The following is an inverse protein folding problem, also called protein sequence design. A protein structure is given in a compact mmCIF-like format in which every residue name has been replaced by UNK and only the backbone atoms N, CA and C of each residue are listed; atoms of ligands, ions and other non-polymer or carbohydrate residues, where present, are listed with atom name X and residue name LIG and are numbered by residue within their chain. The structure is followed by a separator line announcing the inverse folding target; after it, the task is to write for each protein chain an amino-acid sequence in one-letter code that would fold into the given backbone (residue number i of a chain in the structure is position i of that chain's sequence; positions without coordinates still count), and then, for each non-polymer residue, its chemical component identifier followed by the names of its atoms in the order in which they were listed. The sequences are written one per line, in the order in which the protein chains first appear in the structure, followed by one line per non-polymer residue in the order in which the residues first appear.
data_IF_063295367325
#
_entry.id   IF_063295367325
#
_cell.length_a   1.000
_cell.length_b   1.000
_cell.length_c   1.000
_cell.angle_alpha   90.00
_cell.angle_beta   90.00
_cell.angle_gamma   90.00
#
_symmetry.space_group_name_H-M   'P 1'
#
loop_
_entity.id
_entity.type
_entity.pdbx_description
1 polymer ?
#
# COMPACT_ATOMS: atom_id res chain seq x y z
N UNK A 1 -66.09 5.12 -1.15
CA UNK A 1 -65.17 4.00 -2.24
C UNK A 1 -63.87 4.59 -2.51
N UNK A 2 -62.80 5.02 -2.14
CA UNK A 2 -61.67 4.94 -2.30
C UNK A 2 -60.60 4.14 -2.65
N UNK A 3 -60.46 4.05 -3.93
CA UNK A 3 -59.29 2.78 -4.34
C UNK A 3 -58.06 3.78 -4.32
N UNK A 4 -57.20 3.29 -3.55
CA UNK A 4 -55.58 3.24 -2.99
C UNK A 4 -54.75 2.78 -4.51
N UNK A 5 -54.38 3.62 -5.45
CA UNK A 5 -53.21 3.24 -6.47
C UNK A 5 -51.80 2.60 -5.55
N UNK A 6 -51.45 1.49 -5.33
CA UNK A 6 -50.09 1.44 -5.51
C UNK A 6 -49.08 1.56 -6.35
N UNK A 7 -48.72 2.28 -6.85
CA UNK A 7 -47.04 2.75 -7.65
C UNK A 7 -46.08 1.76 -6.80
N UNK A 8 -46.03 0.59 -7.22
CA UNK A 8 -44.47 0.12 -6.82
C UNK A 8 -43.40 0.26 -8.24
N UNK A 9 -42.43 1.40 -7.18
CA UNK A 9 -41.74 1.66 -7.31
C UNK A 9 -40.39 0.81 -7.68
N UNK A 10 -40.65 -0.09 -8.82
CA UNK A 10 -39.46 -1.08 -9.31
C UNK A 10 -38.04 -0.39 -9.44
N UNK A 11 -37.16 -0.18 -9.05
CA UNK A 11 -35.77 -0.11 -8.94
C UNK A 11 -35.11 -1.33 -9.72
N UNK A 12 -35.16 -0.54 -11.23
CA UNK A 12 -34.35 -1.40 -12.59
C UNK A 12 -32.88 -1.52 -11.76
N UNK A 13 -32.41 -2.09 -11.09
CA UNK A 13 -30.81 -2.70 -11.02
C UNK A 13 -30.33 -2.75 -12.66
N UNK A 14 -29.93 -2.01 -13.57
CA UNK A 14 -29.29 -1.99 -14.77
C UNK A 14 -28.06 -2.76 -14.42
N UNK A 15 -27.72 -3.80 -14.50
CA UNK A 15 -26.11 -4.84 -14.25
C UNK A 15 -25.68 -4.28 -15.92
N UNK A 16 -24.81 -3.22 -15.91
CA UNK A 16 -24.40 -2.70 -17.01
C UNK A 16 -23.28 -4.12 -17.17
N UNK A 17 -23.22 -4.85 -18.08
CA UNK A 17 -22.02 -6.29 -18.38
C UNK A 17 -20.54 -5.26 -18.91
N UNK A 18 -19.85 -5.10 -18.09
CA UNK A 18 -18.69 -4.41 -18.31
C UNK A 18 -17.96 -5.22 -19.18
N UNK A 19 -17.31 -4.24 -20.37
CA UNK A 19 -16.73 -4.35 -21.27
C UNK A 19 -15.83 -4.83 -20.63
N UNK A 20 -15.12 -5.89 -20.85
CA UNK A 20 -13.81 -6.77 -20.52
C UNK A 20 -12.63 -6.03 -20.42
N UNK A 21 -11.63 -5.33 -19.45
CA UNK A 21 -10.36 -5.19 -19.72
C UNK A 21 -9.29 -5.84 -20.11
N UNK A 22 -8.31 -5.51 -20.77
CA UNK A 22 -6.72 -5.93 -20.95
C UNK A 22 -6.44 -6.37 -19.60
N UNK A 23 -6.46 -5.21 -18.80
CA UNK A 23 -5.39 -5.81 -17.37
C UNK A 23 -7.24 -4.83 -16.15
N UNK A 24 -7.01 -5.87 -15.13
CA UNK A 24 -7.66 -5.68 -13.82
C UNK A 24 -6.55 -5.40 -12.89
N UNK A 25 -6.04 -4.17 -12.28
CA UNK A 25 -5.45 -3.87 -11.24
C UNK A 25 -6.16 -4.06 -9.93
N UNK A 26 -6.04 -4.54 -8.78
CA UNK A 26 -6.53 -4.96 -7.58
C UNK A 26 -5.36 -4.04 -6.70
N UNK A 27 -6.03 -3.26 -6.07
CA UNK A 27 -4.83 -2.18 -5.23
C UNK A 27 -4.26 -1.04 -5.57
N UNK A 28 -4.75 -0.22 -5.15
CA UNK A 28 -3.77 1.14 -5.52
C UNK A 28 -2.78 1.67 -5.20
N UNK A 29 -2.00 0.55 -4.52
CA UNK A 29 -1.02 1.23 -3.88
C UNK A 29 0.41 1.39 -4.97
N UNK A 30 1.67 2.27 -4.52
CA UNK A 30 2.80 2.58 -5.87
C UNK A 30 2.91 1.47 -6.96
N UNK A 31 3.12 0.46 -6.37
CA UNK A 31 3.05 -0.77 -7.55
C UNK A 31 1.64 -1.06 -8.12
N UNK A 32 0.67 -1.00 -7.79
CA UNK A 32 -0.75 -1.23 -8.38
C UNK A 32 -0.92 0.56 -9.16
N UNK A 33 -0.80 1.61 -9.29
CA UNK A 33 -0.48 2.80 -9.78
C UNK A 33 0.48 2.43 -11.00
N UNK A 34 2.38 2.33 -10.57
CA UNK A 34 2.97 2.21 -11.20
C UNK A 34 2.52 0.77 -12.62
N UNK A 35 1.70 -0.31 -12.28
CA UNK A 35 1.68 -1.41 -12.82
C UNK A 35 0.07 -0.57 -14.07
N UNK A 36 -0.35 0.19 -13.77
CA UNK A 36 -1.73 0.45 -14.36
C UNK A 36 -1.36 1.58 -15.23
N UNK A 37 -0.39 2.48 -15.24
CA UNK A 37 0.51 3.84 -15.98
C UNK A 37 0.83 2.88 -17.25
N UNK A 38 2.04 1.50 -17.08
CA UNK A 38 2.28 0.78 -17.84
C UNK A 38 1.50 0.53 -18.63
N UNK A 39 0.70 -0.23 -18.42
CA UNK A 39 -0.18 -1.33 -19.07
C UNK A 39 -1.02 0.08 -19.83
N UNK A 40 -1.11 0.88 -19.23
CA UNK A 40 -2.04 2.15 -20.19
C UNK A 40 -0.87 3.01 -21.54
N UNK A 41 0.71 3.28 -20.72
CA UNK A 41 1.64 3.57 -22.21
C UNK A 41 1.62 2.36 -22.98
N UNK A 42 1.30 0.88 -22.85
CA UNK A 42 1.45 -0.08 -23.97
C UNK A 42 0.17 -0.02 -24.29
N UNK A 43 -0.55 0.56 -24.47
CA UNK A 43 -1.74 1.20 -25.59
C UNK A 43 -3.21 -0.17 -25.02
N UNK A 44 -2.65 -0.70 -23.87
CA UNK A 44 -3.46 -1.51 -23.42
C UNK A 44 -4.93 -0.89 -22.27
N UNK A 45 -6.09 -1.68 -22.33
CA UNK A 45 -6.71 -1.00 -21.63
C UNK A 45 -6.82 -1.36 -20.00
N UNK A 46 -7.25 -0.65 -18.98
CA UNK A 46 -6.71 -1.35 -17.85
C UNK A 46 -8.01 -0.06 -16.75
N UNK A 47 -8.08 -1.09 -15.51
CA UNK A 47 -9.19 -0.35 -14.62
C UNK A 47 -8.09 -0.47 -13.25
N UNK A 48 -7.82 0.30 -12.40
CA UNK A 48 -7.84 0.11 -11.09
C UNK A 48 -8.65 0.38 -9.87
N UNK A 49 -8.47 -0.86 -9.34
CA UNK A 49 -9.26 -1.29 -8.08
C UNK A 49 -8.73 -0.65 -6.92
N UNK A 50 -9.27 0.16 -6.03
CA UNK A 50 -9.13 0.59 -4.89
C UNK A 50 -9.83 0.01 -3.41
N UNK A 51 -9.57 -0.97 -2.84
CA UNK A 51 -10.22 -1.27 -1.60
C UNK A 51 -11.22 -0.12 -0.61
N UNK A 52 -10.38 1.02 -0.66
CA UNK A 52 -10.00 1.91 0.51
C UNK A 52 -10.76 3.18 -0.49
N UNK A 53 -10.76 4.45 0.55
CA UNK A 53 -11.22 5.97 -0.28
C UNK A 53 -10.12 6.46 -0.89
N UNK A 54 -8.48 6.11 -0.84
CA UNK A 54 -7.32 6.76 -0.78
C UNK A 54 -6.48 6.21 -1.61
N UNK A 55 -5.57 6.39 -2.65
CA UNK A 55 -4.82 6.02 -3.56
C UNK A 55 -3.35 6.31 -2.39
N UNK A 56 -2.35 5.54 -3.37
CA UNK A 56 -0.99 5.80 -2.97
C UNK A 56 -0.60 4.78 -1.97
N UNK A 57 -1.09 3.87 -1.14
CA UNK A 57 -0.79 3.29 0.32
C UNK A 57 -0.11 3.77 1.31
N UNK A 58 1.09 3.46 1.65
CA UNK A 58 2.00 3.94 2.58
C UNK A 58 2.43 5.76 2.39
N UNK A 59 2.44 5.34 0.91
CA UNK A 59 3.17 6.97 0.42
C UNK A 59 2.64 8.08 0.65
N UNK A 60 1.71 7.69 0.86
CA UNK A 60 -0.02 8.73 0.98
C UNK A 60 -0.69 8.74 2.28
N UNK A 61 -0.14 7.57 2.74
CA UNK A 61 -0.95 7.53 4.38
C UNK A 61 -0.08 7.51 5.44
N UNK A 62 1.01 8.38 5.48
CA UNK A 62 1.96 9.37 6.32
C UNK A 62 3.31 8.88 6.63
N UNK A 63 3.90 8.14 5.29
CA UNK A 63 5.47 8.04 5.20
C UNK A 63 6.01 9.22 3.95
N UNK A 64 6.14 10.53 4.49
CA UNK A 64 6.80 11.79 3.98
C UNK A 64 7.98 11.54 3.63
N UNK A 65 9.27 10.46 4.41
CA UNK A 65 10.29 10.00 3.78
C UNK A 65 10.68 8.43 3.44
N UNK A 66 11.20 8.70 2.14
CA UNK A 66 12.08 7.45 1.76
C UNK A 66 13.07 7.12 1.97
N UNK A 67 13.18 6.06 2.60
CA UNK A 67 14.38 5.09 3.13
C UNK A 67 15.14 4.72 1.87
N UNK A 68 16.49 5.29 1.63
CA UNK A 68 17.18 4.55 0.51
C UNK A 68 18.45 4.66 0.80
N UNK A 69 19.51 3.86 0.24
CA UNK A 69 21.03 3.72 0.66
C UNK A 69 21.52 4.80 -0.57
N UNK A 70 21.64 4.33 -1.97
CA UNK A 70 22.16 4.82 -2.89
C UNK A 70 20.89 5.69 -4.00
N UNK A 71 20.66 6.19 -4.02
CA UNK A 71 20.03 7.71 -5.03
C UNK A 71 19.80 7.16 -6.39
N UNK A 72 21.17 6.48 -6.76
CA UNK A 72 21.33 5.63 -7.95
C UNK A 72 21.07 4.58 -8.60
N UNK A 73 20.37 3.85 -7.33
CA UNK A 73 19.92 2.53 -7.53
C UNK A 73 18.74 2.60 -8.36
N UNK A 74 17.70 3.44 -7.79
CA UNK A 74 16.21 3.47 -8.43
C UNK A 74 16.05 4.06 -10.42
N UNK A 75 15.32 3.69 -11.26
CA UNK A 75 14.83 4.26 -11.94
C UNK A 75 13.63 4.13 -12.47
N UNK A 76 12.78 3.90 -13.71
CA UNK A 76 11.65 3.95 -14.30
C UNK A 76 10.77 4.65 -13.22
N UNK A 77 9.66 4.50 -13.49
CA UNK A 77 8.64 4.76 -12.65
C UNK A 77 8.78 5.53 -11.44
N UNK A 78 9.61 5.01 -10.18
CA UNK A 78 9.84 5.27 -9.37
C UNK A 78 10.86 6.63 -9.45
N UNK A 79 11.85 6.66 -10.48
CA UNK A 79 12.69 8.14 -10.56
C UNK A 79 11.50 8.93 -11.43
N UNK A 80 10.72 9.05 -12.02
CA UNK A 80 9.35 9.54 -12.81
C UNK A 80 8.50 10.37 -11.27
N UNK A 81 8.12 9.48 -11.01
CA UNK A 81 7.39 9.78 -9.26
C UNK A 81 8.25 11.13 -7.87
N UNK A 82 9.48 10.33 -8.03
CA UNK A 82 10.37 11.62 -7.54
C UNK A 82 10.57 12.24 -7.94
N UNK A 83 10.72 12.51 -9.24
CA UNK A 83 11.15 13.77 -10.45
C UNK A 83 9.54 14.47 -10.05
N UNK A 84 8.33 13.89 -10.42
CA UNK A 84 7.18 15.08 -10.28
C UNK A 84 6.73 15.37 -9.12
N UNK A 85 7.07 14.81 -7.66
CA UNK A 85 7.57 15.52 -6.36
C UNK A 85 8.30 16.83 -6.41
N UNK A 86 9.63 16.76 -7.10
CA UNK A 86 10.20 17.44 -7.26
C UNK A 86 9.94 19.09 -8.09
N UNK A 87 9.66 18.60 -8.91
CA UNK A 87 8.39 19.80 -9.79
C UNK A 87 7.57 20.42 -9.48
N UNK A 88 6.69 19.49 -8.40
CA UNK A 88 5.51 20.53 -7.18
C UNK A 88 6.20 21.59 -6.39
N UNK A 89 7.56 20.80 -5.90
CA UNK A 89 8.17 21.91 -4.72
C UNK A 89 8.97 22.83 -5.78
N UNK A 90 9.02 22.85 -6.51
CA UNK A 90 10.09 23.84 -7.45
C UNK A 90 9.14 25.19 -7.88
N UNK A 91 7.52 24.98 -7.86
CA UNK A 91 6.74 26.01 -8.13
C UNK A 91 6.62 26.91 -6.48
N UNK A 92 7.21 27.95 -6.44
CA UNK A 92 7.49 29.05 -5.21
C UNK A 92 6.35 29.34 -4.24
N UNK A 93 5.18 29.03 -4.99
CA UNK A 93 3.58 29.18 -4.37
C UNK A 93 3.16 27.83 -3.53
N UNK A 94 3.77 26.67 -3.84
CA UNK A 94 3.87 25.59 -3.20
C UNK A 94 3.67 25.44 -1.83
N UNK A 95 5.37 26.57 -1.42
CA UNK A 95 5.74 26.46 -0.03
C UNK A 95 4.57 27.52 1.01
N UNK A 96 3.45 27.07 1.39
CA UNK A 96 2.98 28.17 2.26
C UNK A 96 2.82 27.64 3.62
N UNK A 97 3.80 26.99 3.72
CA UNK A 97 4.06 26.88 5.70
C UNK A 97 5.39 27.29 5.76
N UNK A 98 6.32 27.28 4.96
CA UNK A 98 7.35 27.89 5.59
C UNK A 98 8.31 28.16 3.73
N UNK A 99 9.23 28.89 3.87
CA UNK A 99 10.05 29.05 2.58
C UNK A 99 10.99 27.86 2.11
N UNK A 100 11.14 27.77 1.16
CA UNK A 100 11.81 26.75 0.42
C UNK A 100 13.27 27.20 0.87
N UNK A 101 13.91 28.36 1.36
CA UNK A 101 15.23 28.40 1.83
C UNK A 101 15.35 27.69 3.10
N UNK A 102 14.16 28.10 4.26
CA UNK A 102 13.98 27.77 5.52
C UNK A 102 14.02 26.28 5.66
N UNK A 103 13.18 25.64 4.64
CA UNK A 103 13.21 24.23 4.75
C UNK A 103 15.17 23.70 4.21
N UNK A 104 15.72 24.30 3.79
CA UNK A 104 16.85 23.48 3.51
C UNK A 104 17.13 22.77 4.35
N UNK A 105 17.12 21.48 3.86
CA UNK A 105 17.54 20.71 5.05
C UNK A 105 19.01 20.39 4.68
N UNK A 106 19.64 20.93 5.41
CA UNK A 106 21.24 20.80 5.40
C UNK A 106 21.64 19.17 5.65
N UNK A 107 21.10 18.34 5.84
CA UNK A 107 21.62 16.77 5.50
C UNK A 107 20.75 15.76 4.70
N UNK A 108 19.64 16.55 3.41
CA UNK A 108 19.44 15.45 2.55
C UNK A 108 19.95 15.58 1.42
N UNK A 109 20.56 14.20 0.83
CA UNK A 109 21.46 14.65 -0.61
C UNK A 109 20.29 14.40 -1.56
N UNK A 110 19.02 14.66 -1.42
CA UNK A 110 17.47 14.51 -1.95
C UNK A 110 17.60 15.93 -2.30
N UNK A 111 18.48 17.09 -2.09
CA UNK A 111 17.77 18.55 -2.08
C UNK A 111 18.98 19.24 -2.68
N UNK A 112 19.99 18.65 -2.99
CA UNK A 112 21.57 18.86 -3.69
C UNK A 112 20.59 19.79 -5.10
N UNK A 113 21.05 20.94 -5.47
CA UNK A 113 20.80 21.47 -6.25
C UNK A 113 21.21 20.97 -7.79
N UNK A 114 21.55 20.17 -8.05
CA UNK A 114 21.98 19.00 -9.20
C UNK A 114 20.98 17.89 -8.89
N UNK A 115 20.36 17.86 -7.91
CA UNK A 115 19.15 16.60 -8.25
C UNK A 115 18.10 16.55 -8.53
N UNK A 116 17.79 16.30 -9.59
CA UNK A 116 16.41 16.16 -10.62
C UNK A 116 14.76 15.85 -9.74
N UNK A 117 15.71 14.64 -8.63
CA UNK A 117 14.48 14.34 -7.73
C UNK A 117 14.11 14.66 -6.49
N UNK A 118 13.07 14.43 -5.53
CA UNK A 118 13.00 14.69 -4.39
C UNK A 118 12.67 13.46 -3.60
N UNK A 119 13.07 12.65 -2.34
CA UNK A 119 12.70 11.80 -1.04
C UNK A 119 11.97 12.18 -0.27
N UNK A 120 12.04 13.27 -0.05
CA UNK A 120 11.26 14.01 1.48
C UNK A 120 10.00 14.95 1.15
N UNK A 121 9.03 14.59 0.93
CA UNK A 121 7.08 15.00 0.38
C UNK A 121 6.52 14.72 1.74
N UNK A 122 5.62 15.83 1.57
CA UNK A 122 4.18 15.65 2.39
C UNK A 122 3.48 14.43 1.83
N UNK A 123 2.64 13.70 2.27
CA UNK A 123 1.83 12.66 1.94
C UNK A 123 0.62 13.25 0.78
N UNK A 124 0.26 14.79 1.76
CA UNK A 124 -0.70 15.00 1.11
C UNK A 124 -0.53 15.42 -0.73
N UNK A 125 1.03 16.26 -0.64
CA UNK A 125 1.79 16.14 -2.15
C UNK A 125 1.98 15.05 -3.18
N UNK A 126 2.26 14.17 -2.59
CA UNK A 126 2.22 12.64 -3.03
C UNK A 126 0.98 12.37 -3.67
N UNK A 127 0.21 12.25 -2.84
CA UNK A 127 -1.29 11.85 -3.04
C UNK A 127 -1.44 12.80 -4.54
N UNK A 128 -1.54 14.19 -4.31
CA UNK A 128 -1.91 15.36 -5.89
C UNK A 128 -1.09 14.40 -6.92
N UNK A 129 0.21 14.44 -6.26
CA UNK A 129 0.93 14.17 -7.74
C UNK A 129 0.01 12.81 -8.30
N UNK A 130 0.26 11.63 -8.05
CA UNK A 130 -0.12 10.74 -8.07
C UNK A 130 -1.48 10.74 -8.75
N UNK A 131 -2.50 11.39 -8.18
CA UNK A 131 -3.81 11.48 -9.18
C UNK A 131 -3.62 12.14 -10.35
N UNK A 132 -2.83 13.44 -10.20
CA UNK A 132 -2.55 14.13 -11.54
C UNK A 132 -1.93 13.12 -12.96
N UNK A 133 -0.89 12.38 -12.32
CA UNK A 133 -0.54 11.43 -13.05
C UNK A 133 -1.12 10.41 -13.71
N UNK A 134 -1.85 9.69 -12.83
CA UNK A 134 -3.05 8.74 -13.12
C UNK A 134 -4.22 9.24 -14.17
N UNK A 135 -4.48 11.05 -14.48
CA UNK A 135 -5.26 11.44 -15.08
C UNK A 135 -4.61 11.56 -16.21
N UNK A 136 -3.64 12.49 -16.41
CA UNK A 136 -2.38 12.68 -17.49
C UNK A 136 -2.59 11.21 -18.56
N UNK A 137 -2.27 10.08 -17.71
CA UNK A 137 -2.52 8.60 -18.29
C UNK A 137 -3.22 8.25 -18.68
N UNK A 138 -4.68 8.77 -18.45
CA UNK A 138 -5.91 7.95 -18.66
C UNK A 138 -6.43 6.63 -18.12
N UNK A 139 -5.84 6.67 -16.75
CA UNK A 139 -6.39 5.54 -15.99
C UNK A 139 -7.87 6.06 -15.44
N UNK A 140 -8.63 4.87 -15.15
CA UNK A 140 -9.55 4.94 -14.45
C UNK A 140 -9.65 4.52 -13.22
N UNK A 141 -9.71 4.60 -12.36
CA UNK A 141 -9.65 4.45 -10.67
C UNK A 141 -11.06 4.06 -10.11
N UNK A 142 -11.39 3.53 -9.57
CA UNK A 142 -12.65 3.25 -8.47
C UNK A 142 -12.39 2.88 -7.41
N UNK A 143 -12.14 3.60 -6.28
CA UNK A 143 -12.34 3.74 -5.16
C UNK A 143 -13.51 2.69 -4.66
N UNK A 144 -13.33 2.50 -3.21
CA UNK A 144 -14.29 1.71 -1.95
C UNK A 144 -14.70 0.76 -2.95
N UNK A 145 -13.46 0.06 -3.84
CA UNK A 145 -13.90 -1.33 -4.46
C UNK A 145 -13.16 -2.42 -3.60
N UNK A 146 -14.34 -2.53 -2.68
CA UNK A 146 -13.12 -3.83 -2.09
C UNK A 146 -13.73 -5.05 -2.50
N UNK A 147 -12.88 -5.98 -2.76
CA UNK A 147 -13.13 -7.56 -3.34
C UNK A 147 -14.05 -8.19 -2.32
N UNK A 148 -15.10 -9.00 -2.89
CA UNK A 148 -15.72 -9.48 -2.00
C UNK A 148 -14.82 -11.11 -1.76
N UNK A 149 -14.42 -11.28 -1.26
CA UNK A 149 -13.54 -12.95 -0.53
C UNK A 149 -14.53 -13.83 0.43
N UNK A 150 -16.02 -13.29 0.00
CA UNK A 150 -16.59 -14.93 0.00
C UNK A 150 -16.80 -15.85 -0.92
N UNK A 151 -17.63 -16.33 -0.66
CA UNK A 151 -18.04 -17.54 -2.41
C UNK A 151 -18.66 -17.32 -3.07
N UNK A 152 -17.51 -16.67 -4.54
CA UNK A 152 -18.38 -16.23 -5.40
C UNK A 152 -17.83 -15.04 -5.98
N UNK A 153 -16.82 -14.40 -4.76
CA UNK A 153 -16.09 -13.17 -5.28
C UNK A 153 -14.74 -13.31 -6.25
N UNK A 154 -14.38 -14.24 -6.65
CA UNK A 154 -13.53 -14.89 -7.47
C UNK A 154 -13.90 -15.45 -8.66
N UNK A 155 -14.13 -15.73 -9.41
CA UNK A 155 -14.24 -16.82 -10.69
C UNK A 155 -13.40 -17.31 -10.93
N UNK A 156 -13.00 -19.06 -11.09
CA UNK A 156 -12.07 -19.39 -11.64
C UNK A 156 -12.98 -20.14 -12.57
N UNK A 157 -12.33 -20.20 -13.67
CA UNK A 157 -12.66 -20.95 -15.18
C UNK A 157 -11.38 -21.54 -15.64
N UNK A 158 -10.97 -22.53 -16.37
CA UNK A 158 -9.96 -23.29 -17.01
C UNK A 158 -8.91 -22.99 -16.21
N UNK A 159 -8.51 -23.07 -14.84
CA UNK A 159 -7.12 -21.99 -14.02
C UNK A 159 -6.94 -21.04 -14.19
N UNK A 160 -7.90 -19.50 -14.54
CA UNK A 160 -7.93 -18.43 -14.81
C UNK A 160 -8.72 -17.70 -14.32
N UNK A 161 -8.60 -16.73 -13.55
CA UNK A 161 -10.11 -16.07 -13.20
C UNK A 161 -10.54 -15.42 -14.47
N UNK A 162 -11.67 -15.41 -14.10
CA UNK A 162 -12.58 -15.20 -15.38
C UNK A 162 -13.20 -13.99 -14.95
N UNK A 163 -13.78 -13.74 -13.49
CA UNK A 163 -14.18 -12.49 -13.01
C UNK A 163 -13.83 -12.23 -11.90
N UNK A 164 -13.63 -10.85 -11.16
CA UNK A 164 -14.16 -10.51 -9.79
C UNK A 164 -15.06 -9.48 -9.53
N UNK A 165 -16.05 -9.93 -8.32
CA UNK A 165 -16.76 -9.22 -7.77
C UNK A 165 -15.97 -8.09 -6.61
N UNK A 166 -16.50 -7.11 -6.23
CA UNK A 166 -16.80 -6.27 -5.33
C UNK A 166 -17.95 -6.06 -4.15
N UNK A 167 -17.71 -6.39 -2.70
CA UNK A 167 -18.71 -6.51 -2.15
C UNK A 167 -19.98 -5.50 -2.14
N UNK A 168 -19.65 -4.14 -3.50
CA UNK A 168 -21.03 -3.55 -3.60
C UNK A 168 -21.38 -4.40 -4.77
N UNK A 169 -21.09 -5.41 -5.14
CA UNK A 169 -21.78 -6.27 -6.16
C UNK A 169 -21.17 -5.73 -7.50
N UNK A 170 -20.50 -4.95 -7.70
CA UNK A 170 -19.85 -4.79 -9.33
C UNK A 170 -18.80 -5.68 -9.87
N UNK A 171 -18.41 -6.27 -10.97
CA UNK A 171 -18.51 -7.66 -11.65
C UNK A 171 -17.24 -6.84 -12.37
N UNK A 172 -15.80 -7.06 -12.57
CA UNK A 172 -14.72 -6.57 -13.36
C UNK A 172 -14.18 -8.09 -13.84
N UNK A 173 -14.35 -8.31 -14.99
CA UNK A 173 -13.67 -8.75 -16.30
C UNK A 173 -12.48 -8.47 -16.92
N UNK A 174 -11.10 -9.67 -16.97
CA UNK A 174 -10.27 -8.98 -17.71
C UNK A 174 -9.50 -10.03 -18.26
N UNK A 175 -8.18 -9.68 -19.14
CA UNK A 175 -7.22 -11.04 -19.41
C UNK A 175 -6.47 -11.24 -18.63
N UNK A 176 -6.06 -10.08 -17.67
CA UNK A 176 -5.36 -10.47 -16.80
C UNK A 176 -5.55 -9.80 -15.43
N UNK A 177 -5.09 -10.09 -14.03
CA UNK A 177 -5.30 -9.65 -13.27
C UNK A 177 -4.08 -9.57 -12.11
N UNK A 178 -4.07 -8.44 -11.63
CA UNK A 178 -2.43 -7.90 -11.03
C UNK A 178 -3.28 -7.44 -9.37
N UNK A 179 -2.56 -8.66 -8.27
CA UNK A 179 -3.55 -7.97 -6.86
C UNK A 179 -1.42 -6.99 -7.06
N UNK A 180 -2.06 -5.89 -6.29
CA UNK A 180 -0.88 -5.21 -6.32
C UNK A 180 -1.41 -4.37 -4.61
N UNK A 181 -2.52 -5.37 -3.68
CA UNK A 181 -2.44 -5.38 -2.45
C UNK A 181 -1.54 -5.19 -1.11
N UNK A 182 -1.25 -4.84 -0.22
CA UNK A 182 -0.18 -5.13 0.79
C UNK A 182 -1.21 -6.49 1.47
N UNK A 183 -1.95 -7.24 1.61
CA UNK A 183 -2.85 -8.25 2.16
C UNK A 183 -2.87 -9.40 1.38
N UNK A 184 -2.76 -9.65 0.16
CA UNK A 184 -2.55 -10.10 -1.03
C UNK A 184 -4.42 -10.96 -1.50
N UNK A 185 -5.19 -10.00 -1.00
CA UNK A 185 -6.74 -10.86 -0.91
C UNK A 185 -7.26 -11.69 -1.95
N UNK A 186 -6.63 -11.16 -3.54
CA UNK A 186 -7.27 -11.41 -4.83
C UNK A 186 -6.22 -12.63 -4.80
N UNK A 187 -5.40 -12.54 -4.52
CA UNK A 187 -3.97 -13.82 -4.62
C UNK A 187 -4.69 -15.10 -3.84
N UNK A 188 -5.08 -14.60 -2.44
CA UNK A 188 -5.24 -15.93 -1.64
C UNK A 188 -6.95 -16.08 -2.38
N UNK A 189 -7.91 -15.63 -2.59
CA UNK A 189 -9.40 -15.25 -3.15
C UNK A 189 -8.96 -16.30 -4.25
N UNK A 190 -8.33 -16.16 -5.13
CA UNK A 190 -8.17 -17.45 -6.41
C UNK A 190 -7.52 -18.47 -6.42
N UNK A 191 -6.98 -19.03 -4.70
CA UNK A 191 -6.45 -20.45 -4.90
C UNK A 191 -5.28 -19.95 -5.02
N UNK A 192 -4.33 -19.43 -5.09
CA UNK A 192 -3.00 -19.12 -5.36
C UNK A 192 -2.27 -20.35 -4.00
N UNK A 193 -1.14 -20.52 -3.87
CA UNK A 193 -0.52 -21.11 -2.54
C UNK A 193 0.18 -20.18 -2.44
N UNK A 194 0.03 -19.84 -0.87
CA UNK A 194 0.58 -19.02 -0.42
C UNK A 194 1.24 -19.52 1.28
N UNK A 195 2.05 -19.12 1.51
CA UNK A 195 2.38 -19.22 2.82
C UNK A 195 2.61 -17.79 3.63
N UNK A 196 2.24 -17.82 4.84
CA UNK A 196 2.02 -17.02 6.08
C UNK A 196 3.11 -17.05 7.40
N UNK A 197 3.50 -15.73 7.79
CA UNK A 197 5.08 -16.13 8.71
C UNK A 197 6.41 -16.22 8.14
N UNK A 198 7.02 -16.52 8.89
CA UNK A 198 8.36 -16.46 8.41
C UNK A 198 8.45 -18.19 7.98
N UNK A 199 9.84 -17.63 6.80
CA UNK A 199 10.10 -19.53 6.63
C UNK A 199 11.50 -19.96 7.15
N UNK A 200 11.43 -21.14 7.47
CA UNK A 200 13.17 -21.23 7.80
C UNK A 200 13.86 -21.82 6.87
N UNK A 201 14.99 -21.80 7.54
CA UNK A 201 16.91 -21.43 6.30
C UNK A 201 16.19 -22.80 5.85
N UNK A 202 16.15 -23.78 6.08
CA UNK A 202 16.20 -25.16 5.53
C UNK A 202 15.18 -24.75 4.57
N UNK A 203 14.24 -24.01 4.43
CA UNK A 203 13.09 -23.89 2.96
C UNK A 203 13.87 -24.23 1.47
N UNK A 204 14.94 -22.92 1.25
CA UNK A 204 15.51 -22.64 0.08
C UNK A 204 17.12 -22.63 0.37
N UNK A 205 17.72 -23.10 1.46
CA UNK A 205 18.87 -23.15 2.05
C UNK A 205 19.64 -22.17 2.74
N UNK A 206 18.69 -20.80 3.06
CA UNK A 206 19.32 -19.68 3.38
C UNK A 206 19.65 -19.97 4.60
N UNK A 207 20.12 -18.40 4.89
CA UNK A 207 20.99 -18.20 6.23
C UNK A 207 20.26 -17.39 7.32
N UNK A 208 19.50 -16.67 7.29
CA UNK A 208 18.91 -15.49 7.08
C UNK A 208 17.28 -14.89 7.38
N UNK A 209 17.30 -16.33 7.23
CA UNK A 209 15.51 -16.49 7.21
C UNK A 209 14.92 -16.72 8.46
N UNK A 210 13.55 -17.12 8.78
CA UNK A 210 13.16 -17.45 9.85
C UNK A 210 13.17 -16.47 11.15
N UNK A 211 13.17 -17.27 12.59
CA UNK A 211 13.56 -16.59 13.84
C UNK A 211 15.63 -16.08 13.66
N UNK A 212 15.63 -14.87 14.49
CA UNK A 212 17.01 -14.10 13.70
C UNK A 212 17.28 -13.40 15.31
N UNK A 213 16.54 -14.03 16.45
CA UNK A 213 17.24 -13.41 17.61
C UNK A 213 18.56 -12.97 18.06
N UNK A 214 19.67 -14.42 17.64
CA UNK A 214 21.25 -13.96 18.05
C UNK A 214 21.47 -12.57 17.07
N UNK A 215 21.14 -12.69 15.55
CA UNK A 215 21.64 -11.77 14.84
C UNK A 215 21.24 -10.61 14.73
N UNK A 216 20.14 -10.27 15.49
CA UNK A 216 19.27 -9.74 15.24
C UNK A 216 19.97 -7.92 16.13
N UNK A 217 20.32 -6.62 15.42
CA UNK A 217 21.18 -5.96 15.99
C UNK A 217 20.50 -4.44 15.84
N UNK A 218 19.35 -4.48 15.42
CA UNK A 218 18.22 -3.48 14.98
C UNK A 218 16.96 -4.47 15.70
N UNK A 219 15.51 -3.17 16.03
CA UNK A 219 14.50 -3.34 16.55
C UNK A 219 14.53 -4.05 17.79
N UNK A 220 15.84 -4.20 18.53
CA UNK A 220 15.47 -4.91 19.93
C UNK A 220 15.45 -3.45 21.04
N UNK A 221 14.55 -3.70 22.29
CA UNK A 221 14.53 -2.89 22.98
C UNK A 221 15.46 -2.38 23.61
N UNK A 222 15.93 -1.06 23.89
CA UNK A 222 16.80 -0.35 24.29
C UNK A 222 17.37 -0.71 26.03
N UNK A 223 18.25 -0.97 26.53
CA UNK A 223 19.36 -1.69 28.10
C UNK A 223 18.57 -0.92 29.33
N UNK A 224 17.50 -1.55 30.13
CA UNK A 224 16.49 -0.59 30.88
C UNK A 224 14.89 -0.59 30.58
N UNK A 225 14.54 -0.97 29.31
CA UNK A 225 13.01 -0.94 28.82
C UNK A 225 12.32 -2.16 29.85
N UNK A 226 11.38 -1.96 30.99
CA UNK A 226 11.16 -3.23 31.05
C UNK A 226 9.48 -3.33 30.29
N UNK A 227 9.69 -4.85 29.84
CA UNK A 227 8.72 -5.39 29.48
C UNK A 227 6.81 -5.96 30.22
N UNK A 228 7.29 -5.69 31.26
CA UNK A 228 6.26 -6.30 32.23
C UNK A 228 4.92 -5.05 32.65
N UNK A 229 3.49 -5.67 32.63
CA UNK A 229 2.60 -4.86 33.20
C UNK A 229 2.71 -3.81 34.25
N UNK A 230 3.50 -5.01 35.68
CA UNK A 230 3.94 -4.01 36.31
C UNK A 230 5.16 -4.61 36.53
N UNK A 231 6.01 -3.10 36.42
CA UNK A 231 7.29 -2.90 36.52
C UNK A 231 8.31 -3.75 37.29
N UNK A 232 9.17 -4.34 36.74
CA UNK A 232 9.95 -5.85 37.49
C UNK A 232 9.22 -6.75 38.19
N UNK A 233 7.99 -7.16 37.47
CA UNK A 233 7.14 -8.44 37.69
C UNK A 233 6.89 -9.11 36.99
N UNK A 234 7.76 -10.30 36.76
CA UNK A 234 7.32 -11.07 35.59
C UNK A 234 5.81 -11.56 35.41
N UNK A 235 5.82 -12.32 36.64
CA UNK A 235 4.38 -12.72 37.21
C UNK A 235 2.73 -11.87 36.40
N UNK A 236 3.01 -10.83 36.21
CA UNK A 236 2.16 -9.92 36.13
C UNK A 236 1.72 -9.67 34.23
N UNK A 237 2.64 -10.20 33.48
CA UNK A 237 2.44 -10.39 32.03
C UNK A 237 3.67 -9.48 31.23
N UNK A 238 3.70 -9.54 30.10
CA UNK A 238 4.36 -9.20 29.48
C UNK A 238 3.26 -7.76 29.02
N UNK A 239 3.43 -7.07 28.42
CA UNK A 239 3.13 -5.34 27.72
C UNK A 239 2.22 -6.08 26.52
N UNK A 240 1.06 -5.36 26.41
CA UNK A 240 0.23 -5.73 24.91
C UNK A 240 1.31 -5.59 23.74
N UNK A 241 0.89 -6.39 22.73
CA UNK A 241 2.05 -6.47 21.38
C UNK A 241 3.20 -6.84 21.91
N UNK A 242 3.57 -7.40 22.81
CA UNK A 242 4.85 -8.09 23.19
C UNK A 242 4.63 -9.47 22.84
N UNK A 243 5.79 -10.03 22.28
CA UNK A 243 5.62 -11.76 22.08
C UNK A 243 7.01 -12.22 23.10
N UNK A 244 6.19 -13.33 23.91
CA UNK A 244 7.37 -13.82 24.90
C UNK A 244 8.78 -14.13 23.89
N UNK A 245 9.81 -14.44 24.51
CA UNK A 245 11.14 -15.03 24.47
C UNK A 245 11.10 -16.29 24.39
N UNK A 246 10.49 -17.04 23.82
CA UNK A 246 10.36 -18.51 23.84
C UNK A 246 11.35 -19.51 23.43
N UNK A 247 12.73 -18.93 23.58
CA UNK A 247 13.95 -19.71 23.17
C UNK A 247 13.69 -19.86 21.70
N UNK A 248 13.74 -19.67 20.81
CA UNK A 248 13.44 -20.24 19.70
C UNK A 248 14.60 -20.26 19.28
N UNK A 249 15.06 -21.29 18.30
CA UNK A 249 16.57 -21.25 17.36
C UNK A 249 16.81 -20.21 16.15
N UNK A 250 17.36 -19.69 16.12
CA UNK A 250 17.73 -19.02 14.78
C UNK A 250 17.40 -19.40 13.79
N UNK A 251 17.03 -19.56 12.19
CA UNK A 251 16.81 -20.16 11.51
C UNK A 251 15.42 -21.04 10.93
N UNK A 252 14.58 -21.04 11.89
CA UNK A 252 13.40 -21.90 12.21
C UNK A 252 12.57 -21.17 11.93
N UNK A 253 11.49 -22.04 11.25
CA UNK A 253 10.28 -21.17 10.61
C UNK A 253 8.93 -20.86 11.88
N UNK A 254 8.26 -19.82 11.80
CA UNK A 254 7.01 -19.53 12.90
C UNK A 254 5.54 -19.22 11.85
N UNK A 255 5.02 -18.91 12.75
CA UNK A 255 3.73 -18.31 12.06
C UNK A 255 4.18 -16.69 12.55
N UNK A 256 4.77 -16.07 13.06
CA UNK A 256 4.65 -14.71 13.36
C UNK A 256 4.56 -13.83 12.67
N UNK A 257 4.25 -12.75 12.09
CA UNK A 257 4.40 -11.90 11.03
C UNK A 257 4.94 -10.29 11.45
N UNK A 258 6.01 -9.89 10.73
CA UNK A 258 5.85 -8.56 11.48
C UNK A 258 5.29 -7.63 11.80
N UNK A 259 5.70 -6.88 12.74
CA UNK A 259 4.62 -5.90 13.55
C UNK A 259 4.63 -4.52 12.60
N UNK A 260 3.32 -4.13 12.79
CA UNK A 260 2.78 -2.95 12.61
C UNK A 260 3.77 -1.61 12.64
N UNK A 261 4.26 -0.87 11.60
CA UNK A 261 4.50 0.90 12.07
C UNK A 261 3.56 1.37 12.08
N UNK A 262 3.21 1.96 12.79
CA UNK A 262 2.34 3.20 12.41
C UNK A 262 2.68 4.80 12.55
N UNK A 263 2.95 5.34 11.42
CA UNK A 263 3.74 6.83 11.02
C UNK A 263 2.46 7.24 10.95
N UNK A 264 3.13 8.98 11.75
CA UNK A 264 2.35 9.95 11.51
C UNK A 264 2.83 11.01 10.70
N UNK A 265 2.71 11.89 10.32
CA UNK A 265 3.52 13.11 10.24
C UNK A 265 2.66 14.21 11.47
N UNK A 266 3.79 14.59 11.60
CA UNK A 266 3.46 15.72 13.04
C UNK A 266 4.15 16.70 13.02
N UNK A 267 3.82 18.38 13.24
CA UNK A 267 4.03 19.61 13.08
C UNK A 267 3.96 19.84 14.18
N UNK A 268 4.81 21.12 14.96
CA UNK A 268 4.76 22.03 16.04
C UNK A 268 4.79 23.47 15.36
N UNK A 269 4.59 23.35 14.42
CA UNK A 269 3.47 24.64 13.36
C UNK A 269 1.87 24.88 14.01
N UNK A 270 1.65 25.98 14.29
CA UNK A 270 0.20 25.82 15.09
C UNK A 270 -0.88 25.67 13.83
N UNK A 271 0.01 26.44 12.55
CA UNK A 271 -1.14 26.51 11.75
C UNK A 271 -1.38 25.14 10.70
N UNK A 272 -0.86 24.40 11.05
CA UNK A 272 -0.98 22.80 10.23
C UNK A 272 -1.56 21.81 11.30
N UNK A 273 -2.44 22.29 12.70
CA UNK A 273 -2.77 21.61 13.12
C UNK A 273 -4.37 21.32 12.51
#
# INVERSE_FOLDING_TARGET
MWRTLFVSCGVAVVCMAAAGHDVVVYGASPAGIAAAIEVRRAGMSVVLLEPTGKIGGMTTGGLGQTDIGDPRAFGGLAHEFYRRIKLWYDVPSHWTRQSRESYAPAKSRSMAPDCDFMLVFEPSVAQKVLEAWLREEDVPVLLGARLDCGSGGVSIADKRIAEIRTEDGRVFKANVYVDSTYEGDLMAASGVDYVVGREGNGVYGETINGVQCEKAIHHQFGVGVDPYVVRGDPASGLLPYLEPDDGLEDGVADGRIQAYCYRMCLTDVPENW
#
